data_IF_883874782758
#
_entry.id   IF_883874782758
#
_cell.length_a   1.000
_cell.length_b   1.000
_cell.length_c   1.000
_cell.angle_alpha   90.00
_cell.angle_beta   90.00
_cell.angle_gamma   90.00
#
_symmetry.space_group_name_H-M   'P 1'
#
loop_
_entity.id
_entity.type
_entity.pdbx_description
1 polymer ?
#
# COMPACT_ATOMS: atom_id res chain seq x y z
N UNK A 1 50.16 -66.72 32.70
CA UNK A 1 49.78 -65.59 33.48
C UNK A 1 48.26 -65.45 34.01
N UNK A 2 47.39 -65.70 34.41
CA UNK A 2 46.34 -64.92 34.71
C UNK A 2 46.58 -64.18 35.96
N UNK A 3 46.10 -62.67 35.27
CA UNK A 3 46.01 -61.90 36.26
C UNK A 3 44.59 -61.60 36.71
N UNK A 4 44.42 -61.96 38.21
CA UNK A 4 43.68 -62.30 39.09
C UNK A 4 42.83 -60.63 39.41
N UNK A 5 41.98 -60.20 38.82
CA UNK A 5 41.79 -59.06 39.22
C UNK A 5 41.12 -59.00 40.50
N UNK A 6 41.16 -58.33 41.71
CA UNK A 6 41.14 -58.10 42.55
C UNK A 6 39.07 -58.16 42.80
N UNK A 7 38.73 -58.68 43.82
CA UNK A 7 36.90 -58.60 43.61
C UNK A 7 36.55 -57.40 44.53
N UNK A 8 35.65 -56.53 43.64
CA UNK A 8 35.27 -55.31 44.38
C UNK A 8 35.06 -55.96 45.76
N UNK A 9 35.27 -54.54 46.48
CA UNK A 9 35.08 -54.39 48.26
C UNK A 9 33.33 -54.80 48.39
N UNK A 10 33.13 -55.65 49.23
CA UNK A 10 31.97 -55.92 49.49
C UNK A 10 31.39 -54.78 50.15
N UNK A 11 30.70 -53.99 49.74
CA UNK A 11 29.82 -52.71 50.31
C UNK A 11 29.14 -52.73 51.52
N UNK A 12 29.06 -52.02 52.73
CA UNK A 12 28.34 -52.49 53.59
C UNK A 12 26.64 -51.96 53.48
N UNK A 13 25.89 -52.35 53.96
CA UNK A 13 24.37 -52.47 54.18
C UNK A 13 23.71 -51.27 53.70
N UNK A 14 24.71 -50.13 54.71
CA UNK A 14 24.22 -48.26 54.18
C UNK A 14 24.71 -48.33 53.01
N UNK A 15 25.98 -48.64 52.73
CA UNK A 15 26.03 -48.18 51.31
C UNK A 15 25.52 -48.61 50.30
N UNK A 16 24.91 -50.43 50.39
CA UNK A 16 24.19 -50.77 49.72
C UNK A 16 22.84 -50.31 49.34
N UNK A 17 22.14 -49.74 50.36
CA UNK A 17 20.75 -48.83 50.43
C UNK A 17 21.16 -47.65 49.69
N UNK A 18 21.78 -46.44 50.19
CA UNK A 18 22.57 -45.84 48.97
C UNK A 18 22.83 -45.88 47.83
N UNK A 19 23.16 -46.79 47.30
CA UNK A 19 23.66 -47.00 45.74
C UNK A 19 22.18 -47.32 45.43
N UNK A 20 21.62 -48.19 45.74
CA UNK A 20 20.18 -48.73 45.09
C UNK A 20 18.88 -47.19 45.26
N UNK A 21 19.14 -46.34 45.99
CA UNK A 21 18.30 -45.45 45.35
C UNK A 21 18.92 -44.23 44.36
N UNK A 22 20.88 -43.99 44.92
CA UNK A 22 21.23 -43.58 43.55
C UNK A 22 20.92 -44.13 42.02
N UNK A 23 20.86 -45.51 42.41
CA UNK A 23 20.36 -46.20 41.02
C UNK A 23 18.81 -45.85 40.72
N UNK A 24 17.74 -45.49 41.81
CA UNK A 24 16.87 -45.47 41.16
C UNK A 24 16.64 -44.04 40.93
N UNK A 25 16.85 -43.27 41.66
CA UNK A 25 17.09 -41.83 40.71
C UNK A 25 17.51 -41.55 39.67
N UNK A 26 18.40 -42.02 39.48
CA UNK A 26 19.09 -42.07 37.95
C UNK A 26 18.27 -42.74 36.47
N UNK A 27 17.35 -43.67 37.14
CA UNK A 27 16.18 -44.96 36.60
C UNK A 27 15.19 -43.29 36.32
N UNK A 28 14.81 -42.85 37.53
CA UNK A 28 13.71 -41.77 37.52
C UNK A 28 13.88 -40.51 35.87
N UNK A 29 15.73 -39.83 36.55
CA UNK A 29 16.11 -38.83 35.91
C UNK A 29 16.41 -39.13 34.03
N UNK A 30 16.48 -40.66 33.77
CA UNK A 30 16.48 -40.82 32.65
C UNK A 30 14.86 -40.87 31.32
N UNK A 31 13.77 -41.90 32.26
CA UNK A 31 12.71 -41.42 32.29
C UNK A 31 12.21 -40.55 31.79
N UNK A 32 12.70 -39.31 32.69
CA UNK A 32 12.21 -37.47 32.64
C UNK A 32 13.23 -37.29 31.51
N UNK A 33 14.02 -37.13 31.35
CA UNK A 33 14.72 -36.75 30.07
C UNK A 33 14.55 -37.23 29.03
N UNK A 34 13.66 -38.91 28.50
CA UNK A 34 13.18 -39.45 27.74
C UNK A 34 11.49 -38.40 27.45
N UNK A 35 11.19 -38.35 28.26
CA UNK A 35 9.66 -37.83 27.96
C UNK A 35 10.16 -36.66 27.78
N UNK A 36 10.95 -35.68 28.44
CA UNK A 36 11.14 -34.45 27.72
C UNK A 36 11.57 -34.63 26.00
N UNK A 37 12.87 -35.39 25.37
CA UNK A 37 12.72 -35.40 24.38
C UNK A 37 11.45 -35.85 23.42
N UNK A 38 10.36 -36.39 23.98
CA UNK A 38 9.41 -36.83 23.39
C UNK A 38 8.76 -35.31 22.81
N UNK A 39 8.09 -34.64 24.34
CA UNK A 39 7.75 -33.49 24.03
C UNK A 39 8.31 -32.64 23.66
N UNK A 40 9.88 -32.79 23.44
CA UNK A 40 10.44 -31.66 22.61
C UNK A 40 10.49 -32.00 20.83
N UNK A 41 9.78 -33.05 20.72
CA UNK A 41 9.75 -33.76 19.23
C UNK A 41 8.39 -33.56 19.15
N UNK A 42 7.11 -33.81 19.90
CA UNK A 42 5.98 -33.23 19.52
C UNK A 42 6.06 -31.48 19.38
N UNK A 43 6.22 -31.39 20.05
CA UNK A 43 6.49 -29.09 20.07
C UNK A 43 6.92 -29.01 18.55
N UNK A 44 8.40 -29.57 18.41
CA UNK A 44 8.76 -29.02 16.72
C UNK A 44 7.74 -29.64 15.54
N UNK A 45 7.28 -30.59 15.60
CA UNK A 45 6.61 -31.25 14.63
C UNK A 45 5.14 -30.53 14.46
N UNK A 46 4.88 -29.81 15.90
CA UNK A 46 3.62 -28.92 15.79
C UNK A 46 3.93 -27.48 15.07
N UNK A 47 5.31 -27.24 15.32
CA UNK A 47 5.40 -25.76 14.71
C UNK A 47 5.76 -26.02 13.18
N UNK A 48 6.67 -27.34 12.45
CA UNK A 48 6.51 -27.25 11.40
C UNK A 48 5.00 -27.63 10.49
N UNK A 49 3.91 -27.86 11.56
CA UNK A 49 2.91 -28.26 10.85
C UNK A 49 2.58 -26.56 10.94
N UNK A 50 2.56 -25.77 11.77
CA UNK A 50 1.54 -24.79 11.73
C UNK A 50 2.61 -23.95 10.70
N UNK A 51 3.56 -23.56 10.27
CA UNK A 51 4.58 -22.57 9.41
C UNK A 51 4.36 -23.40 7.64
N UNK A 52 3.88 -24.65 7.83
CA UNK A 52 3.66 -24.94 6.23
C UNK A 52 2.35 -24.92 6.30
N UNK A 53 1.35 -24.81 7.57
CA UNK A 53 -0.35 -24.51 6.72
C UNK A 53 -0.27 -22.53 6.39
N UNK A 54 0.66 -22.09 7.45
CA UNK A 54 0.65 -20.38 7.42
C UNK A 54 1.38 -19.97 6.09
N UNK A 55 2.51 -20.67 5.08
CA UNK A 55 2.68 -20.64 3.92
C UNK A 55 2.44 -21.15 2.95
N UNK A 56 1.06 -22.45 2.89
CA UNK A 56 0.40 -22.29 2.15
C UNK A 56 -0.93 -21.60 2.07
N UNK A 57 -1.37 -20.83 3.11
CA UNK A 57 -2.47 -20.18 3.27
C UNK A 57 -2.04 -18.54 2.46
N UNK A 58 -0.29 -18.00 3.08
CA UNK A 58 0.03 -16.65 2.12
C UNK A 58 0.29 -16.92 0.60
N UNK A 59 0.35 -18.22 0.41
CA UNK A 59 0.43 -18.78 -1.17
C UNK A 59 -1.02 -18.44 -1.93
N UNK A 60 -2.46 -19.06 -1.28
CA UNK A 60 -3.14 -19.38 -1.64
C UNK A 60 -3.88 -17.59 -1.66
N UNK A 61 -3.56 -16.59 -0.52
CA UNK A 61 -3.82 -15.36 0.03
C UNK A 61 -3.05 -14.38 -1.58
N UNK A 62 -1.87 -14.46 -1.88
CA UNK A 62 -1.69 -14.20 -2.90
C UNK A 62 -1.48 -14.50 -4.44
N UNK A 63 -2.21 -15.66 -4.60
CA UNK A 63 -3.05 -15.77 -5.91
C UNK A 63 -4.67 -15.50 -6.00
N UNK A 64 -5.17 -15.45 -5.11
CA UNK A 64 -6.67 -14.92 -4.68
C UNK A 64 -6.39 -13.09 -4.86
N UNK A 65 -5.59 -12.17 -4.67
CA UNK A 65 -4.77 -11.29 -4.71
C UNK A 65 -4.64 -11.53 -6.21
N UNK A 66 -4.01 -11.75 -6.91
CA UNK A 66 -3.19 -11.56 -8.37
C UNK A 66 -4.95 -12.16 -9.62
N UNK A 67 -5.45 -12.50 -9.20
CA UNK A 67 -7.00 -12.94 -9.42
C UNK A 67 -7.69 -11.60 -9.28
N UNK A 68 -7.99 -11.39 -8.29
CA UNK A 68 -8.61 -9.69 -8.04
C UNK A 68 -8.47 -8.39 -8.55
N UNK A 69 -6.72 -8.16 -8.88
CA UNK A 69 -5.97 -7.62 -9.57
C UNK A 69 -6.02 -7.80 -11.02
N UNK A 70 -5.90 -8.55 -11.40
CA UNK A 70 -6.92 -9.50 -13.37
C UNK A 70 -7.87 -8.76 -13.04
N UNK A 71 -9.23 -8.83 -12.62
CA UNK A 71 -10.58 -8.92 -12.11
C UNK A 71 -10.96 -7.05 -12.52
N UNK A 72 -10.11 -6.56 -11.13
CA UNK A 72 -9.96 -5.40 -11.42
C UNK A 72 -9.87 -4.14 -12.63
N UNK A 73 -8.48 -5.02 -13.28
CA UNK A 73 -8.03 -4.59 -14.68
C UNK A 73 -8.88 -4.55 -16.12
N UNK A 74 -10.11 -5.84 -15.99
CA UNK A 74 -10.71 -5.69 -17.09
C UNK A 74 -12.16 -4.94 -16.46
N UNK A 75 -12.93 -5.34 -15.28
CA UNK A 75 -14.00 -4.67 -14.90
C UNK A 75 -13.70 -3.67 -13.17
N UNK A 76 -13.06 -2.54 -13.00
CA UNK A 76 -13.09 -1.57 -11.66
C UNK A 76 -14.26 -2.18 -10.27
N UNK A 77 -15.19 -1.96 -10.86
CA UNK A 77 -16.19 -2.66 -9.93
C UNK A 77 -16.16 -4.34 -9.40
N UNK A 78 -16.37 -4.82 -10.62
CA UNK A 78 -15.97 -6.30 -9.99
C UNK A 78 -14.78 -6.74 -9.43
N UNK A 79 -13.79 -6.09 -9.80
CA UNK A 79 -12.77 -6.62 -9.23
C UNK A 79 -12.70 -5.80 -7.53
N UNK A 80 -12.80 -4.88 -7.02
CA UNK A 80 -13.55 -4.43 -5.38
C UNK A 80 -14.20 -5.47 -5.24
N UNK A 81 -15.03 -5.75 -5.77
CA UNK A 81 -16.24 -6.57 -5.23
C UNK A 81 -15.52 -7.71 -4.50
N UNK A 82 -14.84 -8.56 -5.80
CA UNK A 82 -14.08 -9.99 -5.20
C UNK A 82 -13.05 -9.53 -4.40
N UNK A 83 -12.25 -8.39 -4.28
CA UNK A 83 -11.45 -8.86 -2.91
C UNK A 83 -12.26 -8.60 -1.97
N UNK A 84 -13.50 -7.62 -1.50
CA UNK A 84 -14.29 -7.70 -0.33
C UNK A 84 -14.64 -9.34 -0.04
N UNK A 85 -14.97 -9.69 -0.93
CA UNK A 85 -16.41 -10.84 -1.07
C UNK A 85 -15.02 -12.06 -0.42
N UNK A 86 -13.63 -11.98 -1.11
CA UNK A 86 -12.52 -12.70 -0.53
C UNK A 86 -12.05 -12.35 1.07
N UNK A 87 -12.70 -11.25 1.45
CA UNK A 87 -11.69 -10.89 2.58
C UNK A 87 -10.59 -10.32 2.51
N UNK A 88 -9.84 -9.77 1.35
CA UNK A 88 -8.52 -9.58 0.77
C UNK A 88 -8.58 -7.91 0.88
N UNK A 89 -9.54 -7.32 0.82
CA UNK A 89 -9.41 -5.79 1.13
C UNK A 89 -11.56 -6.27 1.66
N UNK A 90 -11.52 -4.70 2.73
CA UNK A 90 -12.08 -4.30 3.41
C UNK A 90 -13.11 -3.42 2.57
N UNK A 91 -14.63 -3.44 2.88
CA UNK A 91 -15.36 -2.19 2.36
C UNK A 91 -15.07 -0.85 2.72
N UNK A 92 -13.87 -0.71 3.55
CA UNK A 92 -13.50 0.76 3.96
C UNK A 92 -12.96 1.81 2.74
N UNK A 93 -13.39 2.75 2.96
CA UNK A 93 -13.23 3.52 1.82
C UNK A 93 -11.59 3.89 1.33
N UNK A 94 -10.96 3.93 3.02
CA UNK A 94 -9.49 4.77 3.15
C UNK A 94 -9.07 3.01 2.62
N UNK A 95 -9.41 2.04 2.91
CA UNK A 95 -8.12 0.73 2.42
C UNK A 95 -8.13 0.78 1.19
N UNK A 96 -9.53 0.97 0.24
CA UNK A 96 -9.66 1.02 -1.05
C UNK A 96 -8.76 1.97 -1.77
N UNK A 97 -8.73 2.89 -0.77
CA UNK A 97 -7.96 4.15 -1.77
C UNK A 97 -6.68 3.55 -1.64
N UNK A 98 -6.09 2.98 -0.34
CA UNK A 98 -4.53 2.85 -0.08
C UNK A 98 -4.33 1.61 -1.01
N UNK A 99 -5.19 0.62 -1.45
CA UNK A 99 -4.73 -0.38 -2.24
C UNK A 99 -4.39 0.61 -3.41
N UNK A 100 -5.52 1.33 -4.14
CA UNK A 100 -5.63 1.86 -5.31
C UNK A 100 -4.14 2.45 -5.48
N UNK A 101 -3.74 3.69 -4.43
CA UNK A 101 -2.44 4.19 -4.55
C UNK A 101 -1.61 3.52 -4.55
N UNK A 102 -1.33 2.25 -3.61
CA UNK A 102 -0.30 1.27 -4.04
C UNK A 102 -0.35 1.05 -5.57
N UNK A 103 -1.04 0.75 -6.33
CA UNK A 103 -0.91 0.40 -7.51
C UNK A 103 -0.57 -0.55 -7.91
N UNK A 104 -0.23 -1.84 -6.96
CA UNK A 104 0.88 -2.89 -7.46
C UNK A 104 -0.05 -3.89 -8.15
N UNK A 105 0.21 -3.55 -9.49
CA UNK A 105 -0.37 -4.74 -10.57
C UNK A 105 -1.47 -4.28 -10.77
N UNK A 106 -1.85 -3.46 -10.67
CA UNK A 106 -3.76 -2.30 -11.21
C UNK A 106 -2.81 -1.48 -12.31
N UNK A 107 -3.77 -1.41 -13.55
CA UNK A 107 -4.37 -1.06 -14.67
C UNK A 107 -4.50 0.58 -14.57
N UNK A 108 -3.38 1.57 -14.42
CA UNK A 108 -3.68 3.42 -14.32
C UNK A 108 -5.05 3.84 -14.83
N UNK A 109 -5.38 3.31 -15.99
CA UNK A 109 -6.50 3.67 -16.86
C UNK A 109 -7.77 3.00 -15.85
N UNK A 110 -7.80 1.57 -15.66
CA UNK A 110 -8.85 1.50 -14.74
C UNK A 110 -8.91 1.95 -13.26
N UNK A 111 -7.89 2.03 -12.36
CA UNK A 111 -7.74 3.60 -11.44
C UNK A 111 -8.65 4.23 -11.57
N UNK A 112 -8.17 5.55 -12.59
CA UNK A 112 -8.95 6.74 -13.16
C UNK A 112 -10.27 6.41 -13.07
N UNK A 113 -10.46 5.37 -14.13
CA UNK A 113 -12.27 5.19 -14.88
C UNK A 113 -12.72 4.87 -13.56
N UNK A 114 -12.57 4.18 -12.50
CA UNK A 114 -13.17 3.21 -11.10
C UNK A 114 -12.94 5.14 -10.05
N UNK A 115 -12.27 5.71 -9.82
CA UNK A 115 -12.31 6.73 -9.36
C UNK A 115 -13.25 7.94 -9.76
N UNK A 116 -13.07 8.38 -11.12
CA UNK A 116 -13.65 8.94 -11.87
C UNK A 116 -15.48 8.66 -11.73
N UNK A 117 -15.45 7.28 -11.21
CA UNK A 117 -17.34 7.09 -11.09
C UNK A 117 -17.72 8.39 -10.27
N UNK A 118 -19.38 8.17 -10.77
CA UNK A 118 -20.40 9.47 -9.81
C UNK A 118 -21.07 8.68 -8.60
N UNK A 119 -20.63 7.72 -8.44
CA UNK A 119 -21.28 6.84 -7.35
C UNK A 119 -20.57 7.01 -5.88
N UNK A 120 -21.70 7.82 -4.99
CA UNK A 120 -21.28 8.24 -4.08
C UNK A 120 -20.60 7.70 -2.86
N UNK A 121 -20.01 6.12 -3.31
CA UNK A 121 -18.70 5.37 -2.48
C UNK A 121 -17.65 5.38 -3.35
N UNK A 122 -17.69 5.65 -4.48
CA UNK A 122 -16.43 6.20 -5.09
C UNK A 122 -16.15 7.56 -4.76
N UNK A 123 -17.08 8.27 -4.77
CA UNK A 123 -16.37 9.68 -4.74
C UNK A 123 -15.81 10.09 -3.04
N UNK A 124 -16.00 8.42 -2.34
CA UNK A 124 -15.52 9.17 -0.88
C UNK A 124 -14.32 7.97 -0.98
N UNK A 125 -13.86 7.32 -1.67
CA UNK A 125 -12.88 6.72 -2.64
C UNK A 125 -12.04 7.41 -2.93
N UNK A 126 -12.20 8.36 -3.92
CA UNK A 126 -11.36 9.75 -4.85
C UNK A 126 -11.16 10.33 -3.46
N UNK A 127 -11.89 11.04 -2.68
CA UNK A 127 -11.46 11.89 -1.43
C UNK A 127 -10.24 11.29 -0.56
N UNK A 128 -10.64 10.07 -0.30
CA UNK A 128 -9.48 9.81 0.27
C UNK A 128 -8.49 8.90 -0.06
N UNK A 129 -8.64 8.97 -1.53
CA UNK A 129 -7.27 8.48 -2.44
C UNK A 129 -6.41 9.98 -2.56
N UNK A 130 -6.84 10.94 -2.79
CA UNK A 130 -6.29 12.33 -3.18
C UNK A 130 -6.03 13.00 -1.60
N UNK A 131 -6.48 12.55 -0.56
CA UNK A 131 -5.70 12.57 0.82
C UNK A 131 -4.32 11.60 1.22
N UNK A 132 -4.38 10.76 0.44
CA UNK A 132 -3.09 10.13 0.33
C UNK A 132 -1.89 10.79 -0.29
N UNK A 133 -2.24 11.46 -0.89
CA UNK A 133 -1.02 12.54 -1.44
C UNK A 133 -0.63 14.02 -0.46
N UNK A 134 0.53 13.68 -0.13
CA UNK A 134 1.35 14.80 0.44
C UNK A 134 1.78 16.27 -0.90
N UNK A 135 0.56 17.22 -0.55
CA UNK A 135 0.63 18.26 -1.16
C UNK A 135 1.42 19.44 -0.47
N UNK A 136 2.22 19.68 0.40
CA UNK A 136 2.62 20.59 0.94
C UNK A 136 3.85 20.85 0.79
N UNK A 137 4.01 22.87 0.63
CA UNK A 137 5.61 22.54 0.28
C UNK A 137 5.74 22.99 -1.33
N UNK A 138 4.59 21.79 -2.15
CA UNK A 138 4.98 21.81 -3.25
C UNK A 138 4.11 22.78 -3.98
N UNK A 139 5.05 22.96 -5.41
CA UNK A 139 4.17 24.00 -6.15
C UNK A 139 2.83 23.22 -6.89
N UNK A 140 1.96 24.05 -7.78
CA UNK A 140 1.13 23.40 -8.38
C UNK A 140 1.61 22.47 -9.47
N UNK A 141 2.20 22.67 -10.22
CA UNK A 141 2.86 21.57 -11.46
C UNK A 141 3.46 20.47 -10.84
N UNK A 142 4.53 20.28 -9.33
CA UNK A 142 4.86 19.23 -8.63
C UNK A 142 3.23 18.11 -8.65
N UNK A 143 2.97 18.94 -7.53
CA UNK A 143 1.65 18.02 -7.13
C UNK A 143 0.99 17.83 -8.51
N UNK A 144 0.43 18.46 -8.99
CA UNK A 144 -0.09 17.91 -10.25
C UNK A 144 0.66 16.74 -11.40
N UNK A 145 1.65 16.77 -11.23
CA UNK A 145 2.70 16.03 -11.61
C UNK A 145 2.43 14.49 -10.82
N UNK A 146 2.66 14.54 -9.42
CA UNK A 146 2.34 13.23 -8.46
C UNK A 146 1.08 13.12 -8.56
N UNK A 147 -0.34 13.71 -8.57
CA UNK A 147 -1.05 13.04 -8.65
C UNK A 147 -1.73 12.34 -9.74
N UNK A 148 -1.83 13.48 -11.06
CA UNK A 148 -1.47 12.64 -12.47
C UNK A 148 -0.48 11.20 -12.69
N UNK A 149 0.37 11.04 -12.03
CA UNK A 149 1.30 9.80 -12.27
C UNK A 149 0.58 8.25 -11.50
N UNK A 150 -0.10 8.87 -10.40
CA UNK A 150 -0.66 7.63 -9.53
C UNK A 150 -2.34 7.00 -10.65
N UNK A 151 -2.44 7.68 -11.46
CA UNK A 151 -3.57 6.88 -12.27
C UNK A 151 -3.60 7.47 -13.91
N UNK A 152 -4.35 7.45 -14.86
CA UNK A 152 -4.64 7.59 -15.60
C UNK A 152 -5.71 8.75 -15.91
N UNK A 153 -5.61 9.42 -16.52
CA UNK A 153 -7.31 10.64 -16.60
C UNK A 153 -8.07 9.99 -17.81
N UNK A 154 -9.08 10.19 -17.10
CA UNK A 154 -10.06 9.33 -17.93
C UNK A 154 -10.33 10.37 -19.09
N UNK A 155 -11.53 9.40 -20.40
CA UNK A 155 -11.54 10.66 -20.83
C UNK A 155 -12.85 11.27 -21.42
N UNK A 156 -13.87 11.31 -20.63
CA UNK A 156 -15.06 11.79 -19.85
C UNK A 156 -14.76 13.05 -19.14
N UNK A 157 -15.21 13.98 -19.71
CA UNK A 157 -15.38 15.35 -19.44
C UNK A 157 -15.68 15.17 -17.45
N UNK A 158 -16.78 14.73 -17.37
CA UNK A 158 -17.48 15.09 -16.20
C UNK A 158 -16.58 14.06 -14.95
N UNK A 159 -15.66 12.70 -15.66
CA UNK A 159 -14.91 12.27 -14.93
C UNK A 159 -13.18 12.59 -14.51
N UNK A 160 -12.53 13.88 -15.33
CA UNK A 160 -11.95 14.68 -14.96
C UNK A 160 -12.16 15.71 -14.10
N UNK A 161 -13.13 16.47 -14.42
CA UNK A 161 -14.14 17.34 -13.96
C UNK A 161 -14.21 17.13 -11.86
N UNK A 162 -14.33 16.04 -11.47
CA UNK A 162 -14.50 15.36 -10.45
C UNK A 162 -13.19 15.29 -9.71
N UNK A 163 -12.23 14.60 -10.77
CA UNK A 163 -11.29 14.42 -9.93
C UNK A 163 -9.77 15.41 -9.69
N UNK A 164 -9.95 16.67 -10.71
CA UNK A 164 -9.13 18.43 -10.79
C UNK A 164 -10.53 19.07 -9.86
N UNK A 165 -11.38 18.55 -9.11
CA UNK A 165 -12.02 19.45 -8.05
C UNK A 165 -11.88 18.88 -6.80
N UNK A 166 -11.78 18.00 -6.66
CA UNK A 166 -11.12 16.54 -5.40
C UNK A 166 -9.58 17.41 -5.42
N UNK A 167 -8.62 17.11 -6.09
CA UNK A 167 -7.26 17.69 -6.25
C UNK A 167 -7.07 19.27 -6.11
N UNK A 168 -7.92 20.16 -6.58
CA UNK A 168 -7.90 21.78 -6.31
C UNK A 168 -8.02 21.95 -4.88
N UNK A 169 -9.30 21.42 -4.01
CA UNK A 169 -9.49 21.27 -2.67
C UNK A 169 -8.37 20.63 -1.88
N UNK A 170 -7.97 19.60 -2.42
CA UNK A 170 -6.82 19.40 -1.41
C UNK A 170 -5.81 20.12 -2.10
N UNK A 171 -5.23 20.75 -2.72
CA UNK A 171 -3.79 21.42 -3.14
C UNK A 171 -4.40 23.13 -1.87
N UNK A 172 -5.42 22.95 -1.76
CA UNK A 172 -5.51 24.66 -1.06
C UNK A 172 -5.59 24.41 0.49
N UNK A 173 -6.06 22.99 0.61
CA UNK A 173 -5.52 22.76 1.99
C UNK A 173 -4.88 22.55 3.02
N UNK A 174 -3.90 21.89 1.51
CA UNK A 174 -1.93 21.58 1.96
C UNK A 174 -1.16 22.93 1.90
N UNK A 175 -2.17 23.65 0.98
CA UNK A 175 -0.96 25.14 0.79
C UNK A 175 -1.84 26.59 0.95
N UNK A 176 -2.79 26.84 2.06
CA UNK A 176 -3.46 28.00 2.29
C UNK A 176 -3.17 29.12 1.54
N UNK A 177 -1.88 30.13 2.21
CA UNK A 177 -1.36 30.87 1.91
C UNK A 177 -1.08 30.89 -0.37
N UNK A 178 -1.48 30.36 -0.81
CA UNK A 178 -0.94 30.22 -2.52
C UNK A 178 -2.35 30.47 -3.54
N UNK A 179 -3.58 30.17 -3.38
CA UNK A 179 -4.56 30.60 -3.75
C UNK A 179 -5.69 30.94 -2.83
N UNK A 180 -6.53 32.44 -3.86
CA UNK A 180 -7.25 32.66 -2.91
C UNK A 180 -8.75 31.58 -2.66
N UNK A 181 -8.89 31.28 -3.76
CA UNK A 181 -10.18 30.11 -4.00
C UNK A 181 -9.61 29.13 -4.19
N UNK A 182 -10.30 27.93 -4.23
CA UNK A 182 -10.18 26.30 -5.03
C UNK A 182 -10.29 26.62 -6.51
N UNK A 183 -11.50 27.05 -7.21
CA UNK A 183 -11.71 27.70 -8.22
C UNK A 183 -10.71 27.98 -9.05
N UNK A 184 -9.70 29.03 -8.29
CA UNK A 184 -8.07 29.77 -8.93
C UNK A 184 -7.33 28.17 -8.98
N UNK A 185 -7.25 27.67 -8.26
CA UNK A 185 -6.94 26.65 -8.27
C UNK A 185 -6.80 25.37 -9.64
N UNK A 186 -8.34 25.23 -9.37
CA UNK A 186 -8.59 24.41 -10.56
C UNK A 186 -8.73 24.94 -12.03
N UNK A 187 -9.37 26.57 -12.04
CA UNK A 187 -8.65 26.65 -13.51
C UNK A 187 -7.11 26.73 -13.46
N UNK A 188 -6.47 27.00 -12.87
CA UNK A 188 -5.76 26.91 -13.21
C UNK A 188 -4.33 25.86 -13.68
N UNK A 189 -5.12 24.46 -12.96
CA UNK A 189 -4.67 23.45 -12.98
C UNK A 189 -5.05 22.84 -14.44
N UNK A 190 -5.94 23.28 -14.91
CA UNK A 190 -6.61 22.65 -16.58
C UNK A 190 -6.19 23.65 -17.36
N UNK A 191 -5.89 24.98 -17.06
CA UNK A 191 -4.80 25.94 -18.26
C UNK A 191 -3.35 25.12 -18.45
N UNK A 192 -2.98 24.34 -16.90
CA UNK A 192 -1.56 23.88 -17.08
C UNK A 192 -2.01 22.68 -17.84
N UNK A 193 -2.38 21.78 -17.87
CA UNK A 193 -3.24 20.47 -18.28
C UNK A 193 -3.03 20.79 -20.32
N UNK A 194 -4.15 21.73 -20.57
CA UNK A 194 -3.87 22.33 -21.43
C UNK A 194 -2.63 22.61 -22.35
N UNK A 195 -2.01 23.43 -21.68
CA UNK A 195 -0.41 24.22 -21.73
C UNK A 195 0.36 22.94 -21.95
N UNK A 196 0.13 21.97 -21.90
CA UNK A 196 1.08 20.51 -21.66
C UNK A 196 0.80 19.82 -23.49
N UNK A 197 -0.60 19.71 -23.55
CA UNK A 197 -1.27 19.49 -24.74
C UNK A 197 -0.62 20.27 -25.77
N UNK A 198 -0.50 21.70 -25.40
CA UNK A 198 -0.33 22.53 -26.45
C UNK A 198 1.41 22.66 -27.16
N UNK A 199 2.33 22.16 -26.19
CA UNK A 199 3.88 22.20 -26.20
C UNK A 199 4.20 21.35 -26.62
N UNK A 200 3.59 19.82 -26.33
CA UNK A 200 4.31 18.18 -26.64
C UNK A 200 3.00 17.77 -27.99
N UNK A 201 2.21 18.38 -28.13
CA UNK A 201 1.49 17.58 -29.00
C UNK A 201 2.19 17.76 -30.60
N UNK A 202 2.56 16.90 -31.48
CA UNK A 202 3.63 17.75 -32.84
C UNK A 202 2.68 18.23 -33.84
N UNK A 203 1.28 17.79 -33.73
CA UNK A 203 0.10 18.34 -34.45
C UNK A 203 -0.08 20.20 -34.24
N UNK A 204 -0.06 21.07 -32.71
CA UNK A 204 0.07 22.12 -32.74
C UNK A 204 1.64 22.86 -33.33
N UNK A 205 1.45 23.88 -34.25
CA UNK A 205 2.54 24.41 -35.15
C UNK A 205 2.73 25.59 -34.29
N UNK A 206 1.85 26.05 -33.48
CA UNK A 206 1.94 27.68 -32.63
C UNK A 206 2.46 27.61 -31.09
N UNK A 207 3.34 27.25 -30.44
CA UNK A 207 3.35 26.96 -29.32
C UNK A 207 3.38 28.18 -28.40
N UNK A 208 2.44 28.45 -27.73
CA UNK A 208 2.18 29.69 -26.63
C UNK A 208 3.63 30.16 -25.95
N UNK A 209 4.26 31.03 -26.06
CA UNK A 209 5.04 31.88 -25.11
C UNK A 209 4.56 31.99 -24.12
N UNK A 210 5.72 32.12 -23.27
CA UNK A 210 5.25 32.36 -21.67
C UNK A 210 4.20 33.30 -21.17
N UNK A 211 4.68 34.35 -22.30
CA UNK A 211 3.64 35.58 -21.84
C UNK A 211 2.34 35.64 -22.63
N UNK A 212 1.98 34.61 -23.53
CA UNK A 212 0.75 34.36 -23.81
C UNK A 212 0.19 33.31 -22.73
N UNK A 213 0.82 32.47 -22.02
CA UNK A 213 0.04 31.89 -21.13
C UNK A 213 0.09 32.59 -19.65
N UNK A 214 0.54 33.43 -19.41
CA UNK A 214 0.12 34.74 -18.05
C UNK A 214 -0.99 35.50 -18.66
N UNK A 215 -1.46 36.08 -19.83
CA UNK A 215 -1.86 36.53 -20.47
C UNK A 215 -3.27 35.60 -20.37
N UNK A 216 -3.72 34.53 -20.81
CA UNK A 216 -4.39 33.68 -20.60
C UNK A 216 -4.77 33.57 -19.52
N UNK A 217 -4.28 33.76 -18.47
CA UNK A 217 -4.30 33.39 -16.77
C UNK A 217 -4.35 34.77 -16.00
N UNK A 218 -4.38 36.11 -17.25
CA UNK A 218 -4.84 37.62 -16.38
C UNK A 218 -6.71 36.97 -15.64
N UNK A 219 -6.83 37.81 -14.37
CA UNK A 219 -7.76 38.15 -13.27
C UNK A 219 -8.40 36.39 -13.05
N UNK A 220 -7.97 34.97 -13.08
CA UNK A 220 -8.34 33.90 -12.71
C UNK A 220 -8.09 33.91 -10.53
N UNK A 221 -7.99 34.86 -10.58
CA UNK A 221 -7.54 35.22 -8.93
C UNK A 221 -8.79 35.89 -8.51
N UNK A 222 -9.85 35.68 -8.39
CA UNK A 222 -11.19 36.35 -8.43
C UNK A 222 -11.05 37.86 -8.68
N UNK A 223 -10.97 37.72 -10.41
CA UNK A 223 -10.72 39.63 -10.88
C UNK A 223 -9.23 39.87 -10.86
N UNK A 224 -8.67 39.47 -10.15
CA UNK A 224 -6.99 39.48 -10.19
C UNK A 224 -5.92 38.57 -10.88
N UNK A 225 -4.58 38.99 -10.73
CA UNK A 225 -4.04 38.52 -11.57
C UNK A 225 -2.97 37.45 -10.60
N UNK A 226 -2.28 36.49 -11.04
CA UNK A 226 -1.56 35.97 -9.81
C UNK A 226 -0.41 36.36 -10.11
N UNK A 227 0.88 36.06 -8.66
CA UNK A 227 2.41 36.45 -9.29
C UNK A 227 2.66 35.46 -10.68
N UNK A 228 3.85 36.56 -11.12
CA UNK A 228 4.36 35.48 -12.30
C UNK A 228 5.33 34.42 -11.82
N UNK A 229 6.33 34.45 -10.86
CA UNK A 229 6.67 33.22 -10.56
C UNK A 229 5.58 32.17 -10.01
N UNK A 230 4.31 32.30 -9.63
CA UNK A 230 3.43 30.78 -9.49
C UNK A 230 3.38 30.47 -11.09
N UNK A 231 3.19 31.15 -12.54
CA UNK A 231 3.12 30.82 -13.22
C UNK A 231 4.44 30.36 -14.32
N UNK A 232 5.99 30.59 -13.51
CA UNK A 232 6.78 30.43 -14.40
C UNK A 232 6.99 28.99 -13.78
N UNK A 233 7.21 27.86 -14.73
CA UNK A 233 8.10 26.73 -13.84
C UNK A 233 9.20 26.20 -14.14
N UNK A 234 9.92 26.29 -12.95
CA UNK A 234 11.53 25.90 -13.08
C UNK A 234 11.14 24.64 -13.15
N UNK A 235 12.66 24.62 -13.72
CA UNK A 235 12.73 22.85 -14.76
C UNK A 235 13.14 21.88 -13.30
#
# INVERSE_FOLDING_TARGET
MNLCHPDPPELNQIETEELQTIQWHRKQLLEDIQKLKEEIAEVFAQIDCFESAEESRQVQKEKELCIGRKKFNMDPGKGIQYLIEHKLLSSNTEEIAQFLYKGEGLNKTAIGDYLGERDPFNLKILQAFVDLHEFANLHLVQALRQFLWSFRLPGEAQKIDRMMESFAARYCLCNPDVFQSTDTCYVLSFSIIMLNTSLHNPNVRDKPPFERFVSMNRGINNGRDLPEELLKVEE
#
